data_IF_690961744527
#
_entry.id   IF_690961744527
#
_cell.length_a   1.000
_cell.length_b   1.000
_cell.length_c   1.000
_cell.angle_alpha   90.00
_cell.angle_beta   90.00
_cell.angle_gamma   90.00
#
_symmetry.space_group_name_H-M   'P 1'
#
loop_
_entity.id
_entity.type
_entity.pdbx_description
1 polymer ?
#
# COMPACT_ATOMS: atom_id res chain seq x y z
N UNK A 1 8.13 19.59 -8.56
CA UNK A 1 8.34 19.46 -10.15
C UNK A 1 7.01 20.23 -10.47
N UNK A 2 6.74 19.92 -11.91
CA UNK A 2 5.70 20.89 -12.83
C UNK A 2 4.29 20.04 -12.05
N UNK A 3 3.61 21.22 -12.15
CA UNK A 3 2.30 21.16 -11.56
C UNK A 3 1.29 19.98 -12.06
N UNK A 4 1.83 19.91 -13.64
CA UNK A 4 1.24 18.31 -14.51
C UNK A 4 1.16 17.38 -13.92
N UNK A 5 2.42 16.81 -13.14
CA UNK A 5 3.57 15.65 -12.54
C UNK A 5 2.79 14.94 -10.95
N UNK A 6 2.16 16.35 -10.51
CA UNK A 6 1.37 16.10 -9.38
C UNK A 6 0.13 15.96 -9.77
N UNK A 7 -0.84 16.16 -10.25
CA UNK A 7 -2.13 16.11 -11.02
C UNK A 7 -2.25 14.41 -11.45
N UNK A 8 -1.22 14.26 -12.11
CA UNK A 8 -1.53 12.96 -12.52
C UNK A 8 -1.39 11.52 -11.75
N UNK A 9 -0.32 11.85 -10.80
CA UNK A 9 -0.06 11.09 -9.76
C UNK A 9 -0.96 11.17 -8.64
N UNK A 10 -1.47 12.31 -8.45
CA UNK A 10 -2.36 12.21 -7.60
C UNK A 10 -4.03 11.95 -7.89
N UNK A 11 -4.48 12.38 -9.15
CA UNK A 11 -5.29 11.52 -9.73
C UNK A 11 -5.29 10.31 -9.70
N UNK A 12 -4.42 9.78 -10.18
CA UNK A 12 -4.02 8.33 -10.19
C UNK A 12 -4.26 7.50 -8.86
N UNK A 13 -3.95 7.84 -7.72
CA UNK A 13 -4.02 7.62 -6.59
C UNK A 13 -4.91 7.54 -5.98
N UNK A 14 -6.03 8.90 -6.24
CA UNK A 14 -7.26 9.20 -5.97
C UNK A 14 -8.27 7.93 -6.67
N UNK A 15 -7.82 7.78 -8.17
CA UNK A 15 -8.98 6.19 -8.62
C UNK A 15 -8.40 5.63 -8.15
N UNK A 16 -6.91 4.96 -8.04
CA UNK A 16 -6.32 3.72 -7.44
C UNK A 16 -7.37 3.23 -6.17
N UNK A 17 -7.71 4.13 -5.21
CA UNK A 17 -8.15 4.28 -4.33
C UNK A 17 -9.55 4.14 -3.87
N UNK A 18 -10.06 4.59 -4.92
CA UNK A 18 -12.08 4.66 -5.45
C UNK A 18 -12.00 3.19 -5.69
N UNK A 19 -11.28 2.94 -6.68
CA UNK A 19 -11.11 1.62 -7.11
C UNK A 19 -11.03 0.12 -6.26
N UNK A 20 -9.80 0.69 -5.67
CA UNK A 20 -9.59 -0.37 -4.39
C UNK A 20 -10.79 -0.94 -3.54
N UNK A 21 -11.46 0.85 -2.86
CA UNK A 21 -12.72 0.55 -2.67
C UNK A 21 -14.10 -0.05 -2.46
N UNK A 22 -14.07 -0.05 -4.04
CA UNK A 22 -15.60 -0.18 -5.06
C UNK A 22 -15.10 -2.34 -4.73
N UNK A 23 -14.04 -2.53 -5.02
CA UNK A 23 -13.49 -4.15 -5.03
C UNK A 23 -14.19 -4.56 -3.85
N UNK A 24 -14.69 -4.07 -2.82
CA UNK A 24 -15.68 -4.76 -1.51
C UNK A 24 -16.86 -5.07 -1.78
N UNK A 25 -17.54 -4.02 -3.10
CA UNK A 25 -18.90 -4.54 -3.18
C UNK A 25 -18.99 -5.36 -4.02
N UNK A 26 -17.91 -6.27 -4.62
CA UNK A 26 -17.82 -7.68 -5.49
C UNK A 26 -17.65 -8.90 -4.66
N UNK A 27 -17.66 -8.79 -2.87
CA UNK A 27 -17.91 -9.87 -1.99
C UNK A 27 -16.34 -10.21 -1.82
N UNK A 28 -15.61 -9.73 -2.07
CA UNK A 28 -14.18 -9.64 -2.48
C UNK A 28 -13.27 -9.55 -0.55
N UNK A 29 -12.90 -10.50 -0.18
CA UNK A 29 -12.72 -10.62 1.19
C UNK A 29 -11.11 -9.30 1.53
N UNK A 30 -11.64 -9.19 2.93
CA UNK A 30 -10.15 -8.13 3.40
C UNK A 30 -8.88 -8.75 3.04
N UNK A 31 -8.41 -10.30 3.28
CA UNK A 31 -7.29 -10.97 3.20
C UNK A 31 -6.69 -11.10 1.52
N UNK A 32 -8.16 -11.53 0.93
CA UNK A 32 -7.63 -11.37 -0.76
C UNK A 32 -7.01 -10.16 -1.52
N UNK A 33 -7.42 -8.67 -0.48
CA UNK A 33 -7.34 -7.71 -1.13
C UNK A 33 -5.82 -7.13 -0.55
N UNK A 34 -5.33 -8.08 1.03
CA UNK A 34 -4.03 -7.83 1.53
C UNK A 34 -2.94 -8.63 0.76
N UNK A 35 -2.88 -9.91 -0.20
CA UNK A 35 -2.68 -10.56 -0.62
C UNK A 35 -2.14 -9.69 -2.22
N UNK A 36 -3.25 -9.15 -2.89
CA UNK A 36 -2.76 -8.54 -4.45
C UNK A 36 -2.36 -7.15 -3.85
N UNK A 37 -2.44 -6.62 -2.58
CA UNK A 37 -1.69 -5.38 -2.55
C UNK A 37 -0.29 -5.42 -1.89
N UNK A 38 0.28 -7.03 -1.57
CA UNK A 38 1.86 -7.52 -1.30
C UNK A 38 2.55 -7.56 -2.76
N UNK A 39 1.67 -8.06 -3.68
CA UNK A 39 2.00 -8.38 -4.82
C UNK A 39 2.51 -6.91 -5.81
N UNK A 40 1.97 -6.01 -4.78
CA UNK A 40 2.28 -4.44 -5.72
C UNK A 40 4.04 -4.05 -5.91
N UNK A 41 4.82 -4.83 -4.65
CA UNK A 41 6.39 -4.72 -4.71
C UNK A 41 6.50 -5.76 -5.97
N UNK A 42 6.29 -7.03 -5.89
CA UNK A 42 6.69 -7.76 -7.57
C UNK A 42 6.42 -7.10 -8.64
N UNK A 43 5.34 -6.60 -8.78
CA UNK A 43 4.87 -6.01 -10.05
C UNK A 43 6.00 -4.89 -10.28
N UNK A 44 6.14 -3.38 -8.87
CA UNK A 44 7.01 -2.65 -8.92
C UNK A 44 8.14 -2.82 -9.56
N UNK A 45 8.64 -4.05 -9.33
CA UNK A 45 10.25 -4.69 -9.95
C UNK A 45 10.12 -5.07 -10.66
N UNK A 46 9.18 -5.74 -11.45
CA UNK A 46 9.10 -6.37 -13.19
C UNK A 46 8.44 -4.96 -13.90
N UNK A 47 7.93 -4.03 -13.52
CA UNK A 47 7.66 -2.25 -14.21
C UNK A 47 9.05 -2.05 -14.47
N UNK A 48 9.50 -1.96 -12.81
CA UNK A 48 10.91 -1.12 -12.66
C UNK A 48 12.25 -1.64 -13.70
N UNK A 49 12.40 -2.64 -13.86
CA UNK A 49 13.33 -3.93 -14.74
C UNK A 49 12.87 -3.19 -16.17
N UNK A 50 11.36 -3.51 -16.95
CA UNK A 50 11.00 -3.70 -18.11
C UNK A 50 10.84 -1.79 -18.80
N UNK A 51 9.97 -1.40 -17.49
CA UNK A 51 10.00 0.53 -18.64
C UNK A 51 11.13 1.13 -18.08
N UNK A 52 11.79 1.26 -16.93
CA UNK A 52 13.16 1.73 -16.16
C UNK A 52 14.54 1.24 -16.25
N UNK A 53 14.35 0.41 -16.86
CA UNK A 53 16.13 -0.73 -16.77
C UNK A 53 16.34 -0.73 -15.63
N UNK A 54 16.02 -1.00 -14.52
CA UNK A 54 16.42 -1.08 -13.15
C UNK A 54 16.95 -2.17 -12.80
N UNK A 55 17.99 -2.36 -12.40
CA UNK A 55 18.81 -3.66 -11.76
C UNK A 55 18.33 -3.74 -10.37
N UNK A 56 18.00 -4.95 -10.52
CA UNK A 56 18.15 -5.45 -8.42
C UNK A 56 19.26 -6.45 -8.12
N UNK A 57 19.38 -6.47 -7.21
CA UNK A 57 19.97 -7.71 -6.33
C UNK A 57 19.29 -8.67 -6.39
N UNK A 58 20.09 -9.64 -6.69
CA UNK A 58 18.97 -11.01 -6.31
C UNK A 58 18.62 -11.35 -4.59
N UNK A 59 19.51 -10.47 -3.58
CA UNK A 59 18.45 -10.22 -2.54
C UNK A 59 17.87 -9.62 -2.29
N UNK A 60 17.27 -8.32 -3.24
CA UNK A 60 16.36 -7.80 -3.13
C UNK A 60 14.99 -8.60 -3.91
N UNK A 61 15.50 -9.46 -4.99
CA UNK A 61 14.26 -9.93 -5.68
C UNK A 61 13.91 -11.67 -4.21
N UNK A 62 14.39 -11.90 -4.13
CA UNK A 62 14.47 -13.01 -3.12
C UNK A 62 14.13 -12.36 -2.03
N UNK A 63 14.13 -11.41 -1.09
CA UNK A 63 13.31 -10.86 0.11
C UNK A 63 12.66 -10.38 -0.42
N UNK A 64 11.79 -9.52 -1.70
CA UNK A 64 10.40 -9.46 -1.58
C UNK A 64 9.89 -10.77 -2.09
N UNK A 65 10.06 -11.89 -2.81
CA UNK A 65 9.37 -12.96 -2.78
C UNK A 65 9.21 -13.35 -1.57
N UNK A 66 9.95 -13.42 -0.58
CA UNK A 66 9.63 -14.32 0.87
C UNK A 66 8.55 -13.86 1.16
N UNK A 67 9.03 -12.18 1.36
CA UNK A 67 7.85 -11.37 1.59
C UNK A 67 6.14 -11.42 1.42
N UNK A 68 6.55 -11.31 -0.39
CA UNK A 68 5.01 -11.76 -0.54
C UNK A 68 4.53 -13.32 0.10
N UNK A 69 5.49 -14.55 -0.18
CA UNK A 69 4.70 -15.59 0.01
C UNK A 69 4.80 -15.91 1.64
N UNK A 70 5.21 -14.92 2.33
CA UNK A 70 5.20 -14.75 3.91
C UNK A 70 3.66 -14.41 4.31
N UNK A 71 3.28 -13.04 3.54
CA UNK A 71 2.25 -12.39 3.40
C UNK A 71 1.01 -13.45 2.94
N UNK A 72 1.29 -14.15 1.70
CA UNK A 72 0.01 -15.34 1.50
C UNK A 72 -0.22 -16.51 2.42
N UNK A 73 0.51 -16.85 2.88
CA UNK A 73 0.88 -17.84 4.16
C UNK A 73 -0.15 -17.40 5.77
N UNK A 74 0.21 -16.03 5.86
CA UNK A 74 -0.29 -15.61 6.65
C UNK A 74 -1.97 -15.53 6.62
N UNK A 75 -2.36 -15.33 5.77
CA UNK A 75 -3.44 -14.27 4.68
C UNK A 75 -4.54 -15.75 4.51
N UNK A 76 -3.86 -16.72 4.17
CA UNK A 76 -4.70 -18.46 4.38
C UNK A 76 -4.90 -18.58 5.76
N UNK A 77 -4.11 -18.64 6.53
CA UNK A 77 -3.56 -19.30 8.31
C UNK A 77 -5.02 -18.49 8.48
N UNK A 78 -5.11 -17.42 8.43
CA UNK A 78 -6.46 -16.48 9.32
C UNK A 78 -7.78 -16.47 8.28
N UNK A 79 -7.95 -16.94 6.92
CA UNK A 79 -8.95 -17.35 6.23
C UNK A 79 -9.71 -19.08 6.96
N UNK A 80 -8.56 -19.82 7.16
CA UNK A 80 -8.54 -20.84 7.65
C UNK A 80 -9.51 -21.43 8.90
N UNK A 81 -9.15 -19.93 9.90
CA UNK A 81 -9.65 -20.22 11.12
C UNK A 81 -11.07 -19.60 11.00
N UNK A 82 -11.50 -18.79 9.78
CA UNK A 82 -12.67 -18.20 10.07
C UNK A 82 -14.11 -18.63 9.27
N UNK A 83 -13.47 -20.00 8.42
CA UNK A 83 -14.14 -20.86 7.58
C UNK A 83 -15.23 -21.86 7.81
N UNK A 84 -16.72 -21.20 8.28
CA UNK A 84 -17.92 -21.54 8.51
C UNK A 84 -18.58 -21.09 7.02
N UNK A 85 -19.37 -21.46 5.99
CA UNK A 85 -20.50 -21.81 5.28
C UNK A 85 -19.83 -22.10 3.97
N UNK A 86 -20.22 -22.95 2.95
CA UNK A 86 -20.08 -23.04 1.15
C UNK A 86 -21.89 -23.13 1.27
N UNK A 87 -21.98 -22.36 -0.34
CA UNK A 87 -22.88 -22.69 -0.92
C UNK A 87 -22.76 -21.19 -2.20
N UNK A 88 -21.92 -21.25 -3.08
CA UNK A 88 -21.92 -19.88 -4.01
C UNK A 88 -23.03 -20.56 -5.19
N UNK A 89 -23.94 -19.39 -5.71
CA UNK A 89 -24.35 -19.42 -6.74
C UNK A 89 -23.56 -18.78 -8.14
N UNK A 90 -23.97 -19.24 -9.41
CA UNK A 90 -23.35 -19.03 -10.79
C UNK A 90 -22.94 -17.67 -10.81
N UNK A 91 -23.59 -16.59 -10.67
CA UNK A 91 -23.86 -15.41 -10.88
C UNK A 91 -23.05 -14.25 -9.38
N UNK A 92 -22.38 -15.07 -8.68
CA UNK A 92 -21.82 -14.53 -7.73
C UNK A 92 -20.33 -14.65 -7.97
N UNK A 93 -20.39 -15.84 -8.66
CA UNK A 93 -18.38 -16.10 -9.58
C UNK A 93 -18.32 -15.21 -10.30
N UNK A 94 -19.38 -14.71 -11.11
CA UNK A 94 -18.71 -13.70 -12.50
C UNK A 94 -18.66 -12.10 -11.74
N UNK A 95 -19.44 -11.79 -10.39
CA UNK A 95 -19.16 -10.59 -9.59
C UNK A 95 -17.55 -10.58 -9.16
N UNK A 96 -17.39 -11.91 -8.52
CA UNK A 96 -16.15 -12.07 -7.94
C UNK A 96 -14.65 -11.78 -9.00
N UNK A 97 -14.60 -12.54 -10.29
CA UNK A 97 -13.87 -12.23 -11.20
C UNK A 97 -14.01 -11.07 -11.49
N UNK A 98 -14.76 -10.51 -11.79
CA UNK A 98 -14.67 -9.22 -12.05
C UNK A 98 -13.92 -8.13 -10.86
N UNK A 99 -14.40 -8.30 -9.36
CA UNK A 99 -14.14 -7.32 -8.73
C UNK A 99 -12.56 -7.52 -8.39
N UNK A 100 -12.05 -9.42 -8.98
CA UNK A 100 -10.41 -9.56 -8.84
C UNK A 100 -10.05 -8.79 -10.24
N UNK A 101 -10.52 -8.46 -11.12
CA UNK A 101 -9.96 -8.23 -12.46
C UNK A 101 -9.39 -6.35 -12.15
N UNK A 102 -10.53 -5.74 -11.40
CA UNK A 102 -10.54 -4.58 -10.54
C UNK A 102 -9.21 -4.47 -10.20
N UNK A 103 -9.39 -5.54 -9.01
CA UNK A 103 -7.91 -5.30 -7.91
C UNK A 103 -6.21 -5.55 -8.73
N UNK A 104 -6.64 -6.70 -9.65
CA UNK A 104 -5.44 -6.46 -10.11
C UNK A 104 -5.00 -5.31 -11.07
N UNK A 105 -6.35 -4.72 -11.55
CA UNK A 105 -5.67 -3.43 -12.29
C UNK A 105 -5.27 -2.38 -11.66
N UNK A 106 -5.73 -2.33 -10.42
CA UNK A 106 -5.63 -1.32 -8.79
C UNK A 106 -4.23 -1.83 -8.80
N UNK A 107 -3.65 -2.92 -8.77
CA UNK A 107 -2.47 -2.81 -7.69
C UNK A 107 -1.20 -2.47 -9.30
N UNK A 108 -1.16 -3.21 -10.56
CA UNK A 108 -0.81 -2.69 -11.41
C UNK A 108 -0.84 -0.86 -11.91
N UNK A 109 -1.36 -0.47 -11.49
CA UNK A 109 -1.79 1.35 -11.44
C UNK A 109 -0.87 1.70 -10.52
N UNK A 110 -1.34 1.03 -9.43
CA UNK A 110 -0.64 1.62 -7.74
C UNK A 110 1.35 1.54 -7.79
N UNK A 111 1.53 0.26 -8.62
CA UNK A 111 3.26 -0.31 -8.48
C UNK A 111 3.56 0.97 -9.78
N UNK A 112 2.79 1.01 -10.95
CA UNK A 112 3.71 2.19 -11.99
C UNK A 112 3.32 3.41 -11.39
N UNK A 113 2.03 4.06 -10.46
CA UNK A 113 2.52 5.09 -10.07
C UNK A 113 3.62 5.15 -8.61
N UNK A 114 3.56 4.22 -8.55
CA UNK A 114 5.42 4.20 -7.56
C UNK A 114 6.50 4.78 -8.11
N UNK A 115 6.88 3.77 -9.40
CA UNK A 115 7.70 4.09 -9.85
C UNK A 115 7.65 5.28 -10.68
N UNK A 116 6.63 5.67 -11.53
CA UNK A 116 6.29 7.29 -11.59
C UNK A 116 6.85 8.51 -10.84
N UNK A 117 6.07 8.09 -9.61
CA UNK A 117 6.26 8.86 -8.41
C UNK A 117 8.35 8.93 -8.69
N UNK A 118 8.71 7.98 -8.09
CA UNK A 118 10.13 7.72 -7.84
C UNK A 118 10.76 8.30 -8.84
N UNK A 119 10.43 8.09 -10.08
CA UNK A 119 11.75 8.77 -11.32
C UNK A 119 11.16 9.98 -11.22
N UNK A 120 10.03 10.69 -10.68
CA UNK A 120 10.16 11.92 -11.29
C UNK A 120 10.39 12.79 -9.82
N UNK A 121 10.41 12.29 -8.27
CA UNK A 121 11.37 12.53 -7.45
C UNK A 121 13.06 12.72 -7.75
N UNK A 122 13.67 11.63 -8.75
CA UNK A 122 14.82 11.27 -9.13
C UNK A 122 14.84 12.56 -9.91
N UNK A 123 14.52 12.91 -10.92
CA UNK A 123 14.62 14.00 -11.97
C UNK A 123 14.81 15.24 -11.22
N UNK A 124 13.39 15.36 -10.44
CA UNK A 124 13.54 16.97 -9.56
C UNK A 124 14.97 16.98 -8.54
N UNK A 125 15.21 15.90 -7.65
CA UNK A 125 16.26 15.89 -6.62
C UNK A 125 17.68 16.39 -7.31
N UNK A 126 17.84 15.90 -8.57
CA UNK A 126 18.88 15.79 -9.41
C UNK A 126 19.30 17.43 -9.61
N UNK A 127 18.31 18.53 -9.78
CA UNK A 127 18.16 19.66 -10.49
C UNK A 127 18.33 20.86 -9.23
N UNK A 128 18.44 20.18 -8.36
CA UNK A 128 18.36 21.57 -7.21
C UNK A 128 17.36 22.06 -6.21
N UNK A 129 17.86 21.77 -5.02
CA UNK A 129 17.11 22.63 -3.94
C UNK A 129 15.77 22.61 -2.96
N UNK A 130 14.73 22.06 -3.88
CA UNK A 130 13.27 22.10 -3.70
C UNK A 130 12.64 20.80 -3.77
N UNK A 131 13.26 19.74 -3.35
CA UNK A 131 12.69 18.27 -3.13
C UNK A 131 12.09 18.27 -2.30
N UNK A 132 11.60 19.35 -1.69
CA UNK A 132 10.39 19.23 0.03
C UNK A 132 9.46 18.73 -0.58
N UNK A 133 9.66 17.48 0.64
CA UNK A 133 8.49 16.47 1.28
C UNK A 133 6.91 17.26 1.18
N UNK A 134 7.19 18.06 1.94
CA UNK A 134 6.09 19.34 2.20
C UNK A 134 5.29 19.81 0.92
N UNK A 135 5.80 20.01 -0.25
CA UNK A 135 5.44 20.35 -1.74
C UNK A 135 4.83 18.95 -2.19
N UNK A 136 5.35 18.06 -2.11
CA UNK A 136 4.60 16.85 -2.88
C UNK A 136 3.21 16.64 -1.79
N UNK A 137 3.15 16.54 -0.64
CA UNK A 137 2.28 16.63 0.45
C UNK A 137 1.08 17.58 -0.11
N UNK A 138 1.75 19.05 -0.06
CA UNK A 138 0.71 19.77 -0.23
C UNK A 138 -0.13 19.54 -1.74
N UNK A 139 0.39 19.42 -2.85
CA UNK A 139 -0.14 18.82 -4.19
C UNK A 139 -0.84 18.08 -4.12
N UNK A 140 -0.77 16.93 -3.19
CA UNK A 140 -1.53 15.99 -3.04
C UNK A 140 -2.91 16.04 -2.43
N UNK A 141 -3.11 16.72 -1.66
CA UNK A 141 -3.80 17.20 -0.85
C UNK A 141 -4.86 18.36 -1.62
N UNK A 142 -4.15 19.25 -2.26
CA UNK A 142 -4.76 20.34 -3.49
C UNK A 142 -5.25 20.32 -4.09
N UNK A 143 -5.08 18.91 -4.89
CA UNK A 143 -5.66 18.33 -6.21
C UNK A 143 -6.15 17.36 -5.81
N UNK A 144 -6.59 16.49 -4.85
CA UNK A 144 -7.54 15.68 -3.61
C UNK A 144 -8.98 16.25 -3.64
N UNK A 145 -8.98 17.39 -3.02
CA UNK A 145 -10.28 18.46 -3.18
C UNK A 145 -10.91 18.11 -4.43
N UNK A 146 -10.43 18.87 -5.76
CA UNK A 146 -11.37 18.83 -6.60
C UNK A 146 -11.70 17.69 -7.33
N UNK A 147 -11.02 16.70 -7.12
CA UNK A 147 -11.43 15.20 -7.46
C UNK A 147 -12.36 14.44 -6.61
N UNK A 148 -12.35 14.49 -5.09
CA UNK A 148 -13.76 14.39 -4.17
C UNK A 148 -15.07 15.49 -4.44
N UNK A 149 -14.61 16.72 -5.17
CA UNK A 149 -16.03 17.32 -5.72
C UNK A 149 -16.50 16.99 -6.53
N UNK A 150 -15.57 16.28 -7.01
CA UNK A 150 -16.77 15.43 -8.68
C UNK A 150 -17.03 14.23 -8.35
N UNK A 151 -17.43 13.99 -6.77
CA UNK A 151 -18.37 12.43 -6.23
C UNK A 151 -19.40 12.85 -5.16
N UNK A 152 -20.07 14.13 -5.15
CA UNK A 152 -21.15 14.42 -4.25
C UNK A 152 -21.83 13.57 -3.80
N UNK A 153 -22.52 12.76 -4.30
CA UNK A 153 -23.13 11.30 -4.08
C UNK A 153 -22.95 10.46 -3.19
N UNK A 154 -21.45 10.22 -3.38
CA UNK A 154 -20.90 9.55 -2.41
C UNK A 154 -20.52 10.09 -1.22
N UNK A 155 -20.05 11.53 -1.10
CA UNK A 155 -19.91 12.21 0.37
C UNK A 155 -21.32 12.06 0.97
N UNK A 156 -22.49 12.91 0.40
CA UNK A 156 -24.08 13.00 1.00
C UNK A 156 -24.21 11.58 1.27
N UNK A 157 -23.87 10.38 0.84
CA UNK A 157 -24.29 9.13 1.66
C UNK A 157 -23.28 8.43 2.64
N UNK A 158 -22.09 8.91 2.67
CA UNK A 158 -21.02 8.66 3.95
C UNK A 158 -21.77 9.51 5.26
N UNK A 159 -22.06 10.61 4.84
CA UNK A 159 -22.11 11.87 5.82
C UNK A 159 -23.71 11.40 6.45
N UNK A 160 -24.61 10.99 5.86
CA UNK A 160 -25.82 10.32 6.40
C UNK A 160 -25.80 9.52 6.83
N UNK A 161 -24.79 8.43 6.67
CA UNK A 161 -24.71 7.43 7.49
C UNK A 161 -24.10 7.71 9.16
N UNK A 162 -23.07 8.86 9.33
CA UNK A 162 -22.45 9.01 10.67
C UNK A 162 -23.70 10.11 10.74
N UNK A 163 -24.46 10.97 10.28
CA UNK A 163 -25.78 11.79 10.82
C UNK A 163 -26.46 9.98 11.82
N UNK A 164 -27.00 9.58 11.14
CA UNK A 164 -27.47 8.73 11.44
C UNK A 164 -27.27 7.66 12.87
N UNK A 165 -25.72 7.44 12.58
CA UNK A 165 -25.29 6.49 13.83
C UNK A 165 -25.00 7.48 15.11
N UNK A 166 -25.43 9.16 14.74
CA UNK A 166 -25.60 10.34 15.55
C UNK A 166 -26.69 10.81 16.74
N UNK A 167 -27.37 9.53 16.57
CA UNK A 167 -28.93 9.37 17.13
C UNK A 167 -28.13 8.60 18.42
N UNK A 168 -27.02 7.90 18.45
CA UNK A 168 -26.71 7.05 19.30
C UNK A 168 -25.87 7.89 20.21
N UNK A 169 -25.88 7.49 21.71
CA UNK A 169 -25.11 8.23 23.14
C UNK A 169 -23.48 8.22 22.94
N UNK A 170 -23.22 7.29 21.62
CA UNK A 170 -21.95 6.92 21.39
C UNK A 170 -21.40 8.07 20.51
N UNK A 171 -22.26 8.83 20.15
CA UNK A 171 -21.91 10.18 18.87
C UNK A 171 -20.19 10.67 18.85
N UNK A 172 -20.24 11.05 19.95
CA UNK A 172 -18.87 11.87 20.36
C UNK A 172 -17.78 10.46 20.46
N UNK A 173 -17.79 9.29 20.72
CA UNK A 173 -17.06 8.14 20.49
C UNK A 173 -16.74 8.18 19.28
N UNK A 174 -17.84 8.20 18.08
CA UNK A 174 -17.41 7.25 16.92
C UNK A 174 -16.73 8.75 16.22
N UNK A 175 -16.89 10.09 16.31
CA UNK A 175 -16.10 10.93 16.10
C UNK A 175 -14.81 11.00 16.53
N UNK A 176 -14.42 10.78 17.66
CA UNK A 176 -13.36 10.43 18.33
C UNK A 176 -12.46 9.49 17.55
N UNK A 177 -13.06 8.30 17.10
CA UNK A 177 -12.52 7.21 16.51
C UNK A 177 -12.05 7.72 14.96
N UNK A 178 -12.75 8.76 14.15
CA UNK A 178 -12.49 9.48 12.87
C UNK A 178 -11.65 10.55 12.62
N UNK A 179 -11.47 10.87 14.06
CA UNK A 179 -10.11 11.83 14.05
C UNK A 179 -9.03 11.11 14.01
N UNK A 180 -8.92 10.36 15.15
CA UNK A 180 -7.87 9.55 15.52
C UNK A 180 -7.25 8.71 14.25
N UNK A 181 -8.20 8.18 13.52
CA UNK A 181 -7.94 7.41 11.95
C UNK A 181 -7.16 8.59 10.73
N UNK A 182 -8.24 9.64 11.19
CA UNK A 182 -7.52 11.04 10.18
C UNK A 182 -5.95 11.25 10.84
N UNK A 183 -5.76 11.39 11.43
CA UNK A 183 -4.57 11.69 12.18
C UNK A 183 -3.32 10.89 12.00
N UNK A 184 -3.65 9.21 12.35
CA UNK A 184 -2.70 8.65 12.13
C UNK A 184 -2.54 8.27 10.49
N UNK A 185 -3.47 8.48 9.92
CA UNK A 185 -3.45 8.65 8.16
C UNK A 185 -2.21 10.01 7.69
N UNK A 186 -2.77 10.70 8.07
CA UNK A 186 -1.83 12.34 8.02
C UNK A 186 -0.38 12.36 8.31
N UNK A 187 -0.11 11.63 9.24
CA UNK A 187 1.27 11.04 10.00
C UNK A 187 1.73 10.14 9.03
N UNK A 188 0.76 8.99 8.53
CA UNK A 188 1.39 8.29 7.92
C UNK A 188 1.85 8.50 6.35
N UNK A 189 0.90 9.23 5.78
CA UNK A 189 0.91 9.56 4.66
C UNK A 189 1.94 11.47 4.38
N UNK A 190 2.51 11.72 5.71
CA UNK A 190 3.62 12.63 5.69
C UNK A 190 5.04 11.97 5.70
N UNK A 191 5.06 10.77 6.53
CA UNK A 191 6.25 10.19 6.97
C UNK A 191 6.40 9.43 5.62
N UNK A 192 5.66 8.68 5.23
CA UNK A 192 5.31 7.98 3.75
C UNK A 192 6.15 9.14 2.59
N UNK A 193 5.94 10.42 2.36
CA UNK A 193 5.99 11.54 1.28
C UNK A 193 7.56 11.64 1.53
N UNK A 194 7.98 12.02 3.03
CA UNK A 194 9.26 12.00 3.69
C UNK A 194 10.34 10.97 3.09
N UNK A 195 9.90 9.78 3.20
CA UNK A 195 10.74 8.21 2.99
C UNK A 195 10.95 8.45 1.13
N UNK A 196 9.78 8.53 0.50
CA UNK A 196 10.03 8.67 -0.71
C UNK A 196 10.40 9.53 -1.63
N UNK A 197 10.95 10.80 -1.64
CA UNK A 197 12.42 10.99 -2.03
C UNK A 197 13.38 10.62 -1.56
N UNK A 198 13.89 9.67 -0.48
CA UNK A 198 14.69 9.29 -0.14
C UNK A 198 15.38 7.88 -0.99
N UNK A 199 14.05 7.19 -1.21
CA UNK A 199 13.99 5.49 -1.59
C UNK A 199 13.57 5.56 -2.93
N UNK A 200 13.68 4.29 -3.09
CA UNK A 200 13.41 3.51 -4.62
C UNK A 200 11.88 3.01 -4.11
N UNK A 201 11.20 3.07 -4.93
CA UNK A 201 9.49 2.82 -5.13
C UNK A 201 9.63 1.24 -4.50
N UNK A 202 10.02 0.21 -4.61
CA UNK A 202 10.13 -0.42 -3.73
C UNK A 202 10.41 -0.70 -2.43
N UNK A 203 11.00 0.14 -2.24
CA UNK A 203 11.86 0.21 -0.73
C UNK A 203 10.67 0.85 0.02
N UNK A 204 9.86 1.57 -0.86
CA UNK A 204 8.46 1.90 -0.46
C UNK A 204 7.66 1.17 -0.03
N UNK A 205 7.04 0.21 -1.30
CA UNK A 205 6.34 -0.80 -0.95
C UNK A 205 6.84 -1.82 0.10
N UNK A 206 7.81 -2.09 0.11
CA UNK A 206 8.59 -3.12 1.49
C UNK A 206 8.21 -2.78 2.83
N UNK A 207 8.12 -1.19 2.86
CA UNK A 207 7.77 -0.44 3.88
C UNK A 207 6.41 -0.28 4.50
N UNK A 208 5.46 -0.21 3.71
CA UNK A 208 4.24 0.06 3.90
C UNK A 208 3.95 -1.25 3.66
N UNK A 209 4.19 -2.47 3.04
CA UNK A 209 3.85 -3.75 3.20
C UNK A 209 4.39 -4.18 4.89
N UNK A 210 5.50 -3.98 5.55
CA UNK A 210 6.02 -3.50 6.67
C UNK A 210 4.71 -3.35 8.09
N UNK A 211 4.47 -1.56 7.37
CA UNK A 211 3.17 -1.44 8.55
C UNK A 211 2.32 -2.14 8.71
N UNK A 212 1.51 -2.74 7.46
CA UNK A 212 0.26 -3.12 7.39
C UNK A 212 0.59 -5.08 8.41
N UNK A 213 1.61 -5.52 8.07
CA UNK A 213 1.61 -6.62 8.51
C UNK A 213 1.86 -6.21 9.84
N UNK A 214 2.39 -4.93 10.77
CA UNK A 214 2.91 -4.91 11.63
C UNK A 214 1.61 -4.51 13.02
N UNK A 215 0.78 -3.80 12.09
CA UNK A 215 -0.36 -3.62 12.53
C UNK A 215 -1.69 -4.64 13.04
N UNK A 216 -1.42 -5.78 11.88
CA UNK A 216 -1.75 -7.28 12.07
C UNK A 216 -1.52 -7.90 13.05
N UNK A 217 -0.11 -7.88 13.36
CA UNK A 217 0.35 -8.78 14.49
C UNK A 217 -0.32 -8.24 15.18
N UNK A 218 0.32 -6.73 15.53
CA UNK A 218 -0.36 -5.77 16.92
C UNK A 218 -1.90 -6.15 17.53
N UNK A 219 -2.33 -5.87 16.28
CA UNK A 219 -4.29 -6.49 16.42
C UNK A 219 -4.07 -7.52 17.14
N UNK A 220 -3.30 -8.52 16.88
CA UNK A 220 -3.38 -10.48 17.36
C UNK A 220 -3.33 -10.66 18.66
N UNK A 221 -1.77 -9.86 18.49
CA UNK A 221 -1.26 -9.48 20.16
C UNK A 221 -1.99 -9.20 21.57
N UNK A 222 -2.83 -7.77 20.70
CA UNK A 222 -3.96 -7.11 21.66
C UNK A 222 -5.09 -7.90 22.21
N UNK A 223 -5.57 -8.65 20.92
CA UNK A 223 -6.97 -9.43 21.09
C UNK A 223 -7.09 -11.11 21.45
N UNK A 224 -5.33 -11.40 21.85
CA UNK A 224 -5.10 -12.32 22.35
C UNK A 224 -5.75 -13.59 21.45
N UNK A 225 -5.29 -13.10 19.90
CA UNK A 225 -5.97 -14.49 19.22
C UNK A 225 -5.07 -15.30 18.88
N UNK A 226 -5.31 -16.76 19.15
CA UNK A 226 -4.22 -17.50 19.08
C UNK A 226 -3.58 -17.47 17.41
N UNK A 227 -2.15 -17.58 17.39
CA UNK A 227 -1.48 -17.67 16.14
C UNK A 227 -1.22 -18.92 15.54
N UNK A 228 -2.19 -19.35 14.72
CA UNK A 228 -2.06 -20.98 13.78
C UNK A 228 -0.46 -20.92 13.62
N UNK A 229 0.37 -22.34 13.21
CA UNK A 229 1.35 -22.75 13.28
C UNK A 229 2.03 -22.19 11.88
N UNK A 230 0.95 -22.22 10.87
CA UNK A 230 1.10 -21.73 9.70
C UNK A 230 1.18 -20.35 9.33
N UNK A 231 0.56 -19.45 10.65
CA UNK A 231 0.59 -18.14 10.68
C UNK A 231 1.87 -17.93 11.38
N UNK A 232 2.24 -18.35 12.43
CA UNK A 232 3.73 -18.07 12.46
C UNK A 232 4.78 -18.57 11.96
N UNK A 233 4.53 -19.30 10.70
CA UNK A 233 5.97 -19.57 9.93
C UNK A 233 5.36 -18.46 9.10
N UNK A 234 4.24 -17.85 8.44
CA UNK A 234 4.57 -16.89 7.68
C UNK A 234 4.74 -15.43 7.99
N UNK A 235 4.62 -15.51 9.39
CA UNK A 235 4.94 -14.46 10.03
C UNK A 235 6.63 -14.51 10.19
N UNK A 236 7.58 -15.18 10.15
CA UNK A 236 8.72 -15.74 9.84
C UNK A 236 9.69 -15.34 8.63
N UNK A 237 8.12 -15.72 7.89
CA UNK A 237 9.28 -15.38 6.13
C UNK A 237 8.78 -14.14 6.14
N UNK A 238 7.96 -13.35 6.55
CA UNK A 238 7.61 -11.98 6.37
C UNK A 238 9.27 -10.46 6.80
N UNK A 239 9.04 -11.19 7.95
CA UNK A 239 10.62 -10.60 8.89
C UNK A 239 12.23 -10.65 8.40
N UNK A 240 12.05 -12.50 7.85
CA UNK A 240 13.27 -12.99 7.55
C UNK A 240 13.58 -12.55 5.82
N UNK A 241 12.79 -12.23 4.77
CA UNK A 241 11.98 -11.45 3.48
C UNK A 241 12.67 -10.08 3.69
N UNK A 242 11.96 -9.29 4.78
CA UNK A 242 12.64 -8.25 4.61
C UNK A 242 13.92 -7.88 4.96
N UNK A 243 14.58 -8.55 6.15
CA UNK A 243 15.77 -8.64 6.66
C UNK A 243 16.71 -8.58 5.57
N UNK A 244 16.64 -9.73 4.45
CA UNK A 244 17.24 -9.76 3.42
C UNK A 244 16.86 -9.17 2.63
N UNK A 245 16.06 -8.68 2.11
CA UNK A 245 15.94 -7.10 1.55
C UNK A 245 16.96 -5.60 1.35
N UNK A 246 16.92 -5.84 3.00
CA UNK A 246 16.95 -4.50 3.84
C UNK A 246 18.95 -4.89 3.61
N UNK A 247 19.08 -6.05 4.02
CA UNK A 247 20.78 -6.08 4.11
C UNK A 247 21.49 -5.97 2.50
N UNK A 248 20.44 -6.41 1.35
CA UNK A 248 21.40 -6.50 0.04
C UNK A 248 20.90 -5.27 -0.37
N UNK A 249 20.13 -4.55 -0.38
CA UNK A 249 20.61 -2.71 -0.30
C UNK A 249 21.52 -1.98 0.66
N UNK A 250 21.51 -2.58 1.59
CA UNK A 250 22.77 -1.82 2.33
C UNK A 250 24.70 -2.40 1.82
N UNK A 251 24.00 -3.61 1.76
CA UNK A 251 25.73 -3.99 0.65
C UNK A 251 25.70 -3.15 -0.66
N UNK A 252 24.88 -2.95 -1.33
CA UNK A 252 24.75 -2.58 -2.68
C UNK A 252 24.89 -0.86 -2.73
N UNK A 253 24.68 -0.18 -1.70
CA UNK A 253 24.92 1.27 -1.16
C UNK A 253 26.52 1.08 -0.72
N UNK A 254 27.31 0.00 -0.07
CA UNK A 254 28.59 0.07 0.60
C UNK A 254 29.41 -0.12 -0.59
N UNK A 255 28.90 -1.32 -1.58
CA UNK A 255 29.56 -1.02 -2.80
C UNK A 255 29.89 0.17 -3.56
N UNK A 256 29.11 0.82 -4.15
CA UNK A 256 28.31 2.08 -4.66
C UNK A 256 29.65 2.83 -4.12
N UNK A 257 29.83 3.37 -2.14
CA UNK A 257 30.63 4.42 -1.53
C UNK A 257 32.22 3.63 -1.81
N UNK A 258 32.16 2.61 -2.48
CA UNK A 258 33.59 1.81 -2.07
C UNK A 258 34.17 2.81 -3.74
N UNK A 259 33.00 2.41 -4.73
CA UNK A 259 33.60 3.09 -6.44
C UNK A 259 34.42 4.24 -6.42
N UNK A 260 33.49 5.18 -5.72
CA UNK A 260 33.58 6.33 -5.57
C UNK A 260 34.84 6.68 -5.03
N UNK A 261 34.83 6.11 -4.05
CA UNK A 261 36.40 6.02 -3.27
C UNK A 261 37.61 5.69 -4.02
N UNK A 262 37.77 5.40 -5.11
CA UNK A 262 38.92 4.52 -6.16
C UNK A 262 38.89 5.66 -6.76
N UNK A 263 37.97 6.45 -7.15
CA UNK A 263 37.96 6.73 -8.75
C UNK A 263 38.77 8.50 -7.99
#
# INVERSE_FOLDING_TARGET
>A
MPLYRYLISTYGFCLASVLGNIVFRFHLSLPIHIIFRSSSTAFTMLLGYLIYRKKYSLGQILGSVLMSLGVITVTISNMSDRSSQPNEEPQEFRTYVSGLAILVGVTMLTSFLSLYNESSNRIYRAKERSGSWLENLFYSHLYAIPFFLLMPGTLKREYELVESLSASSNFKKYWAFLLANVITQLLCVAGVNKIAILTSAVTLGVILLLRRFLSLLFSMLLFHNEMSPLGMLGTIMVFAGAGVYSYSIGAENDKMKMKEKRE
#
